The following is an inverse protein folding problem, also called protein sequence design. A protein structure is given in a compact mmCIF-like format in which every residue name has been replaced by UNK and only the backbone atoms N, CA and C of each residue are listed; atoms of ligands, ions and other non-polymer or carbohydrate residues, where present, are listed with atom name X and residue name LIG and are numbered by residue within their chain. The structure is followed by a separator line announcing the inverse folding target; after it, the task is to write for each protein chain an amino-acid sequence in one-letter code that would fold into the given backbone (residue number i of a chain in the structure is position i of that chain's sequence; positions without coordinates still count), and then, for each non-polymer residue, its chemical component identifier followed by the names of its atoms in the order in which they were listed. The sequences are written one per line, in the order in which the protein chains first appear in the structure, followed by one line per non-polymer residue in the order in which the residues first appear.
data_IF_926475690203
#
_entry.id   IF_926475690203
#
_cell.length_a   1.000
_cell.length_b   1.000
_cell.length_c   1.000
_cell.angle_alpha   90.00
_cell.angle_beta   90.00
_cell.angle_gamma   90.00
#
_symmetry.space_group_name_H-M   'P 1'
#
loop_
_entity.id
_entity.type
_entity.pdbx_description
1 polymer ?
#
# COMPACT_ATOMS: atom_id res chain seq x y z
N UNK A 1 -3.75 20.51 10.99
CA UNK A 1 -2.75 19.62 10.77
C UNK A 1 -3.15 18.24 11.22
N UNK A 2 -2.46 17.49 10.76
CA UNK A 2 -3.27 16.06 10.70
C UNK A 2 -2.02 15.08 11.49
N UNK A 3 -2.50 13.88 12.38
CA UNK A 3 -2.10 12.83 12.77
C UNK A 3 -1.78 11.66 11.71
N UNK A 4 -0.83 11.30 11.61
CA UNK A 4 -0.85 9.93 10.23
C UNK A 4 0.58 8.87 10.60
N UNK A 5 -0.18 8.08 10.88
CA UNK A 5 1.08 6.54 11.23
C UNK A 5 1.54 5.70 10.04
N UNK A 6 2.30 5.29 10.03
CA UNK A 6 3.06 4.81 8.89
C UNK A 6 3.65 3.46 9.42
N UNK A 7 2.80 2.52 8.79
CA UNK A 7 3.23 0.68 9.72
C UNK A 7 4.21 0.49 8.44
N UNK A 8 5.77 0.18 8.99
CA UNK A 8 6.09 -0.01 7.98
C UNK A 8 7.25 -0.85 8.72
N UNK A 9 7.14 -2.35 7.90
CA UNK A 9 8.30 -3.43 8.44
C UNK A 9 8.10 -4.96 8.27
N UNK A 10 8.07 -5.75 8.80
CA UNK A 10 7.46 -6.97 8.66
C UNK A 10 9.11 -7.68 8.09
N UNK A 11 8.80 -9.08 7.11
CA UNK A 11 9.92 -9.46 6.62
C UNK A 11 10.89 -8.73 5.89
N UNK A 12 12.32 -8.85 6.79
CA UNK A 12 13.01 -7.88 6.01
C UNK A 12 13.85 -8.89 4.22
N UNK A 13 13.28 -9.76 3.91
CA UNK A 13 14.08 -10.64 2.68
C UNK A 13 13.88 -9.90 1.29
N UNK A 14 13.22 -8.96 0.99
CA UNK A 14 12.89 -8.25 -0.03
C UNK A 14 13.12 -6.91 0.02
N UNK A 15 12.80 -6.40 1.49
CA UNK A 15 12.76 -4.70 1.41
C UNK A 15 13.23 -4.39 2.12
N UNK A 16 13.84 -3.36 2.26
CA UNK A 16 14.23 -2.32 3.38
C UNK A 16 13.33 -1.36 3.82
N UNK A 17 11.97 -2.21 4.38
CA UNK A 17 10.86 -1.65 5.14
C UNK A 17 11.00 0.09 5.94
N UNK A 18 12.38 -0.08 6.89
CA UNK A 18 12.71 0.85 7.63
C UNK A 18 12.64 2.10 6.86
N UNK A 19 13.79 2.08 5.67
CA UNK A 19 13.86 3.14 4.37
C UNK A 19 12.99 3.73 3.80
N UNK A 20 12.01 2.74 3.66
CA UNK A 20 10.85 3.06 2.94
C UNK A 20 9.61 4.08 3.39
N UNK A 21 9.74 3.24 5.13
CA UNK A 21 8.99 4.07 5.97
C UNK A 21 9.58 5.34 6.05
N UNK A 22 10.87 5.47 6.29
CA UNK A 22 11.59 6.94 6.75
C UNK A 22 10.93 7.87 5.32
N UNK A 23 11.14 6.96 4.21
CA UNK A 23 11.09 8.11 2.84
C UNK A 23 9.39 8.47 2.79
N UNK A 24 8.38 7.25 3.01
CA UNK A 24 7.26 7.90 2.93
C UNK A 24 6.74 8.77 4.45
N UNK A 25 7.74 8.97 5.09
CA UNK A 25 7.32 10.08 6.54
C UNK A 25 7.90 10.81 6.09
N UNK A 26 9.14 11.07 5.28
CA UNK A 26 9.73 12.86 4.52
C UNK A 26 8.32 13.16 3.68
N UNK A 27 7.51 12.62 3.05
CA UNK A 27 6.62 13.02 2.52
C UNK A 27 5.51 13.93 2.94
N UNK A 28 5.20 12.79 4.00
CA UNK A 28 3.84 13.28 4.93
C UNK A 28 4.03 14.66 6.02
N UNK A 29 5.62 14.99 6.52
CA UNK A 29 6.00 15.83 7.07
C UNK A 29 6.00 16.81 6.29
N UNK A 30 6.55 17.09 5.19
CA UNK A 30 6.68 18.07 3.72
C UNK A 30 5.21 18.50 4.09
N UNK A 31 4.03 17.92 3.71
CA UNK A 31 2.65 18.41 3.40
C UNK A 31 2.14 19.06 4.82
N UNK A 32 3.05 18.84 5.69
CA UNK A 32 2.94 19.63 7.35
C UNK A 32 1.90 18.89 8.54
N UNK A 33 2.13 17.81 7.96
CA UNK A 33 1.44 16.73 9.06
C UNK A 33 1.98 16.07 10.51
N UNK A 34 1.89 15.48 11.17
CA UNK A 34 2.49 14.78 12.38
C UNK A 34 2.72 13.04 11.83
N UNK A 35 3.59 12.77 11.82
CA UNK A 35 4.22 11.08 11.59
C UNK A 35 4.63 10.47 12.21
N UNK A 36 4.02 9.45 12.83
CA UNK A 36 4.96 8.65 13.71
C UNK A 36 5.18 7.27 13.31
N UNK A 37 6.21 6.56 13.00
CA UNK A 37 6.35 5.40 12.01
C UNK A 37 6.62 4.35 13.09
N UNK A 38 5.90 3.34 12.50
CA UNK A 38 5.86 1.60 14.02
C UNK A 38 6.24 0.82 12.94
N UNK A 39 7.04 -0.10 13.18
CA UNK A 39 6.86 -1.50 13.17
C UNK A 39 6.63 -2.52 12.79
N UNK A 40 5.29 -2.58 14.09
CA UNK A 40 4.80 -4.01 14.46
C UNK A 40 3.51 -3.09 14.17
N UNK A 41 2.75 -4.28 13.60
CA UNK A 41 1.08 -4.22 13.16
C UNK A 41 0.08 -3.96 14.61
N UNK A 42 0.31 -4.56 15.57
CA UNK A 42 -0.39 -4.43 16.94
C UNK A 42 -0.68 -3.58 17.60
N UNK A 43 0.60 -2.98 17.82
CA UNK A 43 1.61 -1.42 18.43
C UNK A 43 0.79 -0.51 17.30
N UNK A 44 0.80 -0.24 15.73
CA UNK A 44 0.31 0.64 15.12
C UNK A 44 -1.57 0.31 15.36
N UNK A 45 -2.03 -0.55 15.41
CA UNK A 45 -3.74 -0.58 15.51
C UNK A 45 -4.07 -0.43 16.85
N UNK A 46 -2.93 -0.68 17.90
CA UNK A 46 -3.66 0.22 19.62
C UNK A 46 -3.38 1.57 19.61
N UNK A 47 -2.78 2.30 18.42
CA UNK A 47 -2.71 4.09 18.60
C UNK A 47 -3.16 4.61 17.13
N UNK A 48 -4.26 3.69 16.73
CA UNK A 48 -5.33 4.57 16.01
C UNK A 48 -6.34 5.70 16.56
N UNK A 49 -6.07 5.37 17.84
CA UNK A 49 -7.18 6.84 18.60
C UNK A 49 -6.94 8.25 18.63
N UNK A 50 -7.48 9.24 17.76
CA UNK A 50 -7.26 10.28 17.27
C UNK A 50 -5.71 10.40 15.93
N UNK A 51 -5.83 9.33 15.17
CA UNK A 51 -4.99 9.33 13.90
C UNK A 51 -6.05 9.73 12.99
N UNK A 52 -5.86 10.33 11.94
CA UNK A 52 -6.44 10.90 10.40
C UNK A 52 -6.12 9.68 9.36
N UNK A 53 -4.74 9.32 9.28
CA UNK A 53 -4.35 8.52 8.57
C UNK A 53 -3.57 7.96 8.32
N UNK A 54 -3.43 6.22 7.90
CA UNK A 54 -2.85 4.95 8.47
C UNK A 54 -1.96 5.06 6.92
N UNK A 55 -1.21 4.51 6.75
CA UNK A 55 0.29 4.30 5.93
C UNK A 55 0.42 2.77 6.05
N UNK A 56 0.41 2.25 4.95
CA UNK A 56 0.76 1.04 4.99
C UNK A 56 2.19 0.32 4.18
N UNK A 57 3.25 0.22 4.19
CA UNK A 57 4.23 -0.68 3.81
C UNK A 57 5.08 -1.39 4.16
N UNK A 58 4.52 -2.56 3.96
CA UNK A 58 5.46 -3.79 4.42
C UNK A 58 5.09 -4.75 3.93
N UNK A 59 5.31 -6.20 4.84
CA UNK A 59 5.06 -7.72 4.65
C UNK A 59 5.21 -8.35 5.76
N UNK A 60 3.99 -8.41 6.45
CA UNK A 60 3.69 -9.07 7.24
C UNK A 60 2.53 -10.30 6.69
N UNK A 61 3.14 -11.57 6.93
CA UNK A 61 1.83 -12.96 6.36
C UNK A 61 2.54 -14.29 7.04
N UNK A 62 2.09 -15.16 6.96
CA UNK A 62 2.60 -16.46 7.31
C UNK A 62 3.19 -17.17 7.06
N UNK A 63 4.28 -16.81 6.14
CA UNK A 63 5.47 -17.50 5.49
C UNK A 63 5.61 -19.51 5.13
N UNK A 64 3.85 -19.73 4.38
CA UNK A 64 3.66 -21.41 4.65
C UNK A 64 4.60 -21.86 3.65
N UNK A 65 5.55 -21.01 2.52
CA UNK A 65 5.84 -22.10 1.66
C UNK A 65 7.83 -22.27 2.28
N UNK A 66 7.53 -23.44 1.66
CA UNK A 66 8.87 -24.18 2.37
C UNK A 66 10.10 -23.25 1.98
N UNK A 67 10.20 -22.61 0.98
CA UNK A 67 11.52 -21.84 0.75
C UNK A 67 11.78 -20.44 2.05
N UNK A 68 10.52 -20.44 2.74
CA UNK A 68 10.49 -19.22 3.63
C UNK A 68 10.99 -19.42 5.18
N UNK A 69 11.16 -21.34 4.98
CA UNK A 69 11.38 -22.18 6.66
C UNK A 69 12.26 -21.66 7.73
N UNK A 70 13.24 -21.04 7.03
CA UNK A 70 14.83 -20.60 7.54
C UNK A 70 14.28 -18.98 8.14
N UNK A 71 13.10 -18.47 7.87
CA UNK A 71 12.81 -17.24 8.68
C UNK A 71 11.43 -17.21 9.42
N UNK A 72 10.75 -18.07 8.93
CA UNK A 72 9.36 -18.14 9.43
C UNK A 72 9.23 -18.03 11.33
N UNK A 73 10.01 -18.80 12.20
CA UNK A 73 9.87 -18.80 12.60
C UNK A 73 10.31 -17.36 13.50
N UNK A 74 11.01 -16.55 13.07
CA UNK A 74 11.23 -15.01 13.27
C UNK A 74 10.47 -14.24 12.86
N UNK A 75 9.78 -13.92 11.95
CA UNK A 75 8.78 -13.51 11.23
C UNK A 75 7.62 -13.57 10.26
N UNK A 76 7.27 -14.93 10.71
CA UNK A 76 5.73 -15.38 10.37
C UNK A 76 4.89 -14.59 11.25
N UNK A 77 3.83 -13.89 10.52
CA UNK A 77 2.93 -13.03 11.61
C UNK A 77 0.99 -13.83 11.35
N UNK A 78 0.68 -13.93 11.89
CA UNK A 78 -0.76 -14.13 12.22
C UNK A 78 -1.67 -13.03 12.62
N UNK A 79 -2.83 -12.58 12.07
CA UNK A 79 -3.03 -10.96 12.50
C UNK A 79 -4.34 -11.78 13.68
N UNK A 80 -4.19 -11.21 15.05
CA UNK A 80 -4.79 -11.10 15.70
C UNK A 80 -6.73 -10.33 15.66
N UNK A 81 -7.36 -11.07 16.41
CA UNK A 81 -9.08 -10.33 15.99
C UNK A 81 -8.90 -8.87 16.12
N UNK A 82 -8.05 -8.51 17.75
CA UNK A 82 -8.19 -7.09 18.27
C UNK A 82 -7.53 -6.15 16.95
N UNK A 83 -6.51 -6.62 16.12
CA UNK A 83 -5.65 -6.00 15.27
C UNK A 83 -6.85 -5.97 14.18
N UNK A 84 -7.42 -6.66 13.37
CA UNK A 84 -8.42 -6.84 13.01
C UNK A 84 -9.32 -5.87 12.54
N UNK A 85 -10.01 -6.12 14.34
CA UNK A 85 -11.31 -5.39 14.54
C UNK A 85 -10.68 -3.43 14.42
N UNK A 86 -9.42 -3.24 15.17
CA UNK A 86 -9.14 -1.74 14.48
C UNK A 86 -8.81 -1.31 13.58
N UNK A 87 -8.09 -1.96 13.00
CA UNK A 87 -8.12 -1.83 11.12
C UNK A 87 -9.39 -1.85 10.73
N UNK A 88 -10.21 -2.28 10.70
CA UNK A 88 -11.51 -2.22 10.16
C UNK A 88 -12.30 -1.27 10.37
N UNK A 89 -12.20 -0.93 12.03
CA UNK A 89 -13.06 0.08 12.61
C UNK A 89 -12.59 1.62 11.97
N UNK A 90 -11.23 1.60 12.18
CA UNK A 90 -10.77 2.75 11.63
C UNK A 90 -11.09 3.27 10.68
N UNK A 91 -10.84 2.13 9.12
CA UNK A 91 -11.12 2.79 7.87
C UNK A 91 -12.65 2.82 7.86
N UNK A 92 -13.19 2.49 8.32
CA UNK A 92 -15.09 1.91 7.98
C UNK A 92 -15.61 3.55 8.89
N UNK A 93 -14.78 3.80 10.06
CA UNK A 93 -15.45 5.05 10.71
C UNK A 93 -14.97 6.59 10.02
N UNK A 94 -14.27 6.62 8.96
CA UNK A 94 -13.44 7.67 8.44
C UNK A 94 -12.15 7.88 8.43
N UNK A 95 -11.08 6.95 8.69
CA UNK A 95 -10.02 7.15 8.54
C UNK A 95 -9.39 6.93 7.41
N UNK A 96 -8.18 7.86 6.91
CA UNK A 96 -8.08 7.59 5.55
C UNK A 96 -6.78 6.68 5.48
N UNK A 97 -7.01 5.58 4.71
CA UNK A 97 -5.66 4.50 4.16
C UNK A 97 -4.83 4.58 3.06
N UNK A 98 -3.47 4.52 2.94
CA UNK A 98 -2.69 4.59 1.62
C UNK A 98 -1.97 3.06 2.39
N UNK A 99 -2.17 2.42 1.35
CA UNK A 99 -1.46 0.87 0.93
C UNK A 99 -0.53 0.99 -0.15
N UNK A 100 0.38 0.66 0.27
CA UNK A 100 1.25 0.69 -0.58
C UNK A 100 2.14 -0.62 -0.86
N UNK A 101 2.11 -0.85 -1.91
CA UNK A 101 3.28 -1.76 -2.79
C UNK A 101 2.85 -3.15 -1.90
N UNK A 102 3.67 -3.92 -0.80
CA UNK A 102 3.53 -5.10 -0.56
C UNK A 102 2.35 -5.44 0.25
N UNK A 103 1.29 -4.13 0.39
CA UNK A 103 0.17 -4.20 1.15
C UNK A 103 -0.56 -5.16 1.03
N UNK A 104 -0.32 -5.60 -0.27
CA UNK A 104 -1.55 -6.81 -1.00
C UNK A 104 -1.48 -7.65 -0.44
N UNK A 105 -0.12 -8.35 -0.30
CA UNK A 105 0.39 -9.45 0.24
C UNK A 105 0.19 -9.56 2.17
N UNK A 106 0.08 -8.63 2.39
CA UNK A 106 0.14 -8.48 4.36
C UNK A 106 -1.18 -9.27 4.56
N UNK A 107 -0.93 -9.51 5.46
CA UNK A 107 -1.84 -10.22 6.39
C UNK A 107 -2.66 -10.95 5.30
N UNK A 108 -2.18 -12.08 5.27
CA UNK A 108 -2.63 -13.18 4.22
C UNK A 108 -3.76 -14.32 4.89
N UNK A 109 -3.45 -14.34 6.36
CA UNK A 109 -4.46 -14.81 6.91
C UNK A 109 -6.17 -14.03 7.34
N UNK A 110 -5.64 -13.02 6.28
CA UNK A 110 -7.01 -12.17 6.85
C UNK A 110 -8.00 -11.36 5.59
N UNK A 111 -9.29 -11.99 4.83
CA UNK A 111 -9.61 -12.38 3.96
C UNK A 111 -10.23 -10.52 3.74
N UNK A 112 -10.89 -10.48 4.55
CA UNK A 112 -11.73 -9.04 4.69
C UNK A 112 -10.55 -7.55 4.36
N UNK A 113 -8.99 -7.99 4.77
CA UNK A 113 -7.93 -6.95 4.49
C UNK A 113 -7.59 -6.63 2.85
N UNK A 114 -8.30 -7.78 1.97
CA UNK A 114 -8.51 -7.75 0.81
C UNK A 114 -9.55 -6.47 0.43
N UNK A 115 -10.74 -6.39 1.10
CA UNK A 115 -11.75 -5.93 0.78
C UNK A 115 -11.85 -4.45 1.07
N UNK A 116 -10.98 -3.93 2.53
CA UNK A 116 -10.46 -2.67 2.82
C UNK A 116 -9.49 -2.14 1.82
N UNK A 117 -8.18 -2.80 1.38
CA UNK A 117 -7.56 -2.58 0.31
C UNK A 117 -8.31 -2.35 -1.15
N UNK A 118 -9.24 -3.24 -1.43
CA UNK A 118 -9.43 -2.99 -2.86
C UNK A 118 -8.92 -3.87 -3.46
N UNK A 119 -8.01 -4.78 -2.79
CA UNK A 119 -7.58 -5.76 -3.86
C UNK A 119 -6.64 -6.68 -2.87
N UNK A 120 -6.22 -8.31 -3.36
CA UNK A 120 -5.20 -8.83 -2.81
C UNK A 120 -4.81 -9.82 -3.58
N UNK A 121 -3.46 -9.90 -3.33
CA UNK A 121 -2.39 -11.41 -3.81
C UNK A 121 -3.33 -12.73 -3.77
N UNK A 122 -3.19 -13.23 -4.72
CA UNK A 122 -3.77 -14.42 -4.34
C UNK A 122 -2.84 -15.61 -4.53
N UNK A 123 -2.47 -16.58 -3.82
CA UNK A 123 -1.40 -17.35 -3.74
C UNK A 123 -1.76 -18.25 -5.18
N UNK A 124 -0.47 -18.85 -5.85
CA UNK A 124 -0.28 -19.85 -6.94
C UNK A 124 -1.30 -19.21 -8.18
N UNK A 125 -1.82 -17.85 -8.11
CA UNK A 125 -2.46 -16.73 -9.37
C UNK A 125 -1.07 -15.71 -9.62
N UNK A 126 -1.13 -15.10 -8.48
CA UNK A 126 -0.25 -13.57 -8.35
C UNK A 126 0.94 -13.70 -8.76
N UNK A 127 1.13 -12.57 -9.59
CA UNK A 127 3.13 -12.86 -9.44
C UNK A 127 3.63 -12.02 -9.91
N UNK A 128 4.87 -11.72 -9.88
CA UNK A 128 5.48 -10.32 -10.14
C UNK A 128 7.02 -10.77 -10.89
N UNK A 129 7.46 -10.11 -12.35
CA UNK A 129 8.74 -10.05 -12.54
C UNK A 129 9.56 -9.28 -11.38
N UNK A 130 10.76 -9.32 -11.44
CA UNK A 130 12.06 -8.94 -10.98
C UNK A 130 11.66 -7.07 -11.26
N UNK A 131 12.48 -6.39 -10.61
CA UNK A 131 12.55 -4.85 -10.55
C UNK A 131 13.07 -5.00 -12.14
N UNK A 132 12.19 -3.72 -12.41
CA UNK A 132 12.61 -3.04 -13.80
C UNK A 132 12.69 -2.08 -14.39
N UNK A 133 11.75 -1.52 -15.70
CA UNK A 133 11.75 -0.24 -16.05
C UNK A 133 10.16 -0.72 -16.53
N UNK A 134 9.30 0.19 -16.02
CA UNK A 134 7.77 -0.21 -15.42
C UNK A 134 7.17 1.00 -16.55
N UNK A 135 6.30 0.78 -17.64
CA UNK A 135 5.52 2.57 -18.37
C UNK A 135 4.62 2.35 -17.54
N UNK A 136 4.34 3.24 -16.81
CA UNK A 136 2.50 3.40 -16.32
C UNK A 136 1.91 4.18 -17.26
N UNK A 137 1.00 4.23 -17.28
CA UNK A 137 -0.20 4.22 -18.24
C UNK A 137 -1.36 4.60 -16.98
N UNK A 138 -2.01 6.76 -16.73
CA UNK A 138 -3.35 6.34 -16.64
C UNK A 138 -4.40 6.93 -17.21
N UNK A 139 -5.45 6.17 -16.65
CA UNK A 139 -6.73 5.75 -16.83
C UNK A 139 -7.99 6.08 -16.66
N UNK A 140 -7.77 6.79 -14.82
CA UNK A 140 -8.84 7.43 -14.14
C UNK A 140 -8.51 8.70 -14.28
N UNK A 141 -9.90 9.52 -14.28
CA UNK A 141 -9.69 10.98 -13.95
C UNK A 141 -9.94 11.52 -12.42
N UNK A 142 -9.32 11.26 -11.27
CA UNK A 142 -9.11 11.81 -9.87
C UNK A 142 -8.58 12.17 -9.18
N UNK A 143 -8.39 13.31 -8.40
CA UNK A 143 -7.71 13.91 -7.61
C UNK A 143 -6.27 13.30 -7.19
N UNK A 144 -6.20 12.06 -7.15
CA UNK A 144 -5.04 11.55 -6.66
C UNK A 144 -3.61 11.39 -8.14
N UNK A 145 -4.53 11.63 -9.15
CA UNK A 145 -3.45 11.25 -10.03
C UNK A 145 -3.37 12.84 -11.13
N UNK A 146 -4.15 13.75 -10.33
CA UNK A 146 -4.17 15.18 -11.22
C UNK A 146 -2.97 15.46 -11.24
N UNK A 147 -2.79 16.16 -12.68
CA UNK A 147 -1.72 16.77 -13.20
C UNK A 147 -0.63 15.97 -13.61
N UNK A 148 -0.66 14.66 -13.20
CA UNK A 148 0.62 13.68 -13.76
C UNK A 148 0.17 13.46 -15.01
N UNK A 149 1.36 13.28 -15.93
CA UNK A 149 1.46 13.07 -17.01
C UNK A 149 1.24 11.68 -17.26
N UNK A 150 0.30 11.62 -18.62
CA UNK A 150 -0.53 10.71 -19.10
C UNK A 150 0.33 9.24 -18.95
N UNK A 151 1.38 9.30 -18.67
CA UNK A 151 2.48 8.11 -19.32
C UNK A 151 3.34 8.58 -18.64
N UNK A 152 4.40 7.58 -17.71
CA UNK A 152 5.65 7.86 -17.27
C UNK A 152 6.39 6.54 -16.90
N UNK A 153 7.67 6.59 -16.68
CA UNK A 153 8.29 5.34 -16.49
C UNK A 153 8.90 5.66 -14.95
N UNK A 154 8.98 4.24 -14.25
CA UNK A 154 9.41 4.05 -13.29
C UNK A 154 10.25 2.83 -12.75
N UNK A 155 11.30 3.02 -12.09
CA UNK A 155 12.11 1.48 -12.00
C UNK A 155 11.27 0.99 -10.65
N UNK A 156 10.51 -0.10 -10.99
CA UNK A 156 10.08 -0.75 -9.99
C UNK A 156 9.01 -2.48 -10.29
N UNK A 157 8.68 -3.05 -9.44
CA UNK A 157 7.84 -4.14 -9.69
C UNK A 157 6.78 -4.06 -10.05
N UNK A 158 5.84 -4.84 -10.94
CA UNK A 158 4.29 -4.80 -11.22
C UNK A 158 3.84 -6.13 -10.89
N UNK A 159 2.83 -5.72 -10.14
CA UNK A 159 1.85 -7.05 -9.59
C UNK A 159 1.12 -7.43 -10.17
N UNK A 160 1.00 -8.76 -11.23
CA UNK A 160 0.13 -9.11 -11.74
C UNK A 160 -0.90 -10.15 -11.15
N UNK A 161 -2.27 -10.06 -11.96
CA UNK A 161 -3.25 -11.09 -11.61
C UNK A 161 -3.74 -11.04 -9.88
N UNK A 162 -3.57 -9.88 -9.01
CA UNK A 162 -4.33 -9.51 -7.90
C UNK A 162 -5.73 -9.69 -8.29
N UNK A 163 -6.21 -10.21 -7.09
CA UNK A 163 -7.98 -10.10 -7.00
C UNK A 163 -8.54 -8.83 -6.89
N UNK A 164 -8.12 -7.64 -7.85
CA UNK A 164 -9.30 -6.76 -7.55
C UNK A 164 -10.32 -6.72 -7.09
N UNK A 165 -10.88 -5.89 -6.66
CA UNK A 165 -12.27 -5.95 -6.19
C UNK A 165 -13.82 -4.74 -7.31
N UNK A 166 -14.69 -4.72 -7.20
CA UNK A 166 -15.45 -4.53 -8.51
C UNK A 166 -15.99 -2.86 -8.47
N UNK A 167 -15.31 -2.41 -6.70
CA UNK A 167 -15.74 -1.54 -5.95
C UNK A 167 -14.58 -0.22 -6.55
N UNK A 168 -13.50 -0.64 -6.47
CA UNK A 168 -12.51 0.43 -7.02
C UNK A 168 -12.76 0.72 -8.48
N UNK A 169 -12.16 2.29 -8.24
CA UNK A 169 -11.62 3.36 -9.55
C UNK A 169 -10.09 2.86 -9.88
N UNK A 170 -9.87 2.23 -10.62
CA UNK A 170 -8.77 2.00 -11.47
C UNK A 170 -8.28 3.34 -11.82
N UNK A 171 -6.86 3.67 -11.31
CA UNK A 171 -6.65 5.48 -11.79
C UNK A 171 -4.97 5.07 -13.01
N UNK A 172 -4.12 3.93 -12.40
CA UNK A 172 -2.97 3.74 -13.40
C UNK A 172 -3.05 2.00 -13.56
N UNK A 173 -2.63 1.97 -14.68
CA UNK A 173 -2.25 0.62 -15.08
C UNK A 173 -0.81 0.58 -15.77
N UNK A 174 -0.07 -0.70 -15.42
CA UNK A 174 0.87 -1.09 -16.26
C UNK A 174 1.15 -2.61 -16.47
N UNK A 175 2.18 -2.67 -17.52
CA UNK A 175 2.65 -3.94 -18.40
C UNK A 175 3.71 -4.62 -17.42
N UNK A 176 3.77 -6.07 -17.31
CA UNK A 176 5.25 -6.82 -17.19
C UNK A 176 6.02 -6.56 -18.14
N UNK A 177 5.58 -7.29 -19.04
CA UNK A 177 6.25 -7.23 -20.69
C UNK A 177 5.05 -6.42 -21.80
N UNK A 178 5.61 -6.08 -23.07
CA UNK A 178 4.76 -5.65 -23.94
C UNK A 178 3.88 -6.57 -24.58
N UNK A 179 3.96 -7.52 -24.02
CA UNK A 179 2.99 -8.52 -24.77
C UNK A 179 2.17 -8.85 -23.94
N UNK A 180 1.90 -8.77 -22.28
CA UNK A 180 0.85 -8.83 -21.23
C UNK A 180 -0.32 -7.98 -21.47
N UNK A 181 -1.24 -7.95 -20.87
CA UNK A 181 -2.24 -7.73 -20.33
C UNK A 181 -1.88 -6.23 -19.50
N UNK A 182 -2.79 -5.52 -19.62
CA UNK A 182 -2.31 -3.97 -18.74
C UNK A 182 -3.11 -4.68 -16.82
N UNK A 183 -2.53 -4.43 -16.09
CA UNK A 183 -2.37 -4.90 -14.76
C UNK A 183 -2.65 -3.21 -13.68
N UNK A 184 -3.87 -3.39 -12.45
CA UNK A 184 -4.08 -2.20 -12.16
C UNK A 184 -2.68 -1.77 -11.27
N UNK A 185 -2.13 -0.63 -11.40
CA UNK A 185 -1.12 -0.82 -10.16
C UNK A 185 -1.48 0.25 -9.59
N UNK A 186 -2.62 1.57 -9.54
CA UNK A 186 -3.38 2.43 -9.08
C UNK A 186 -4.55 2.11 -8.57
N UNK A 187 -4.88 2.04 -7.58
CA UNK A 187 -6.59 2.38 -7.60
C UNK A 187 -6.50 3.45 -6.17
N UNK A 188 -8.10 4.09 -6.17
CA UNK A 188 -8.67 4.34 -5.31
C UNK A 188 -10.22 3.78 -4.93
N UNK A 189 -11.00 4.04 -3.71
CA UNK A 189 -12.22 3.03 -3.04
C UNK A 189 -12.41 4.02 -1.75
N UNK A 190 -13.86 4.02 -1.43
CA UNK A 190 -13.92 4.15 -0.33
C UNK A 190 -14.29 2.87 0.53
N UNK A 191 -14.21 2.62 2.39
CA UNK A 191 -14.72 1.47 2.90
C UNK A 191 -15.29 2.24 4.24
N UNK A 192 -16.57 1.95 3.86
CA UNK A 192 -17.15 2.76 4.95
C UNK A 192 -17.44 4.39 4.53
N UNK A 193 -16.89 4.63 5.92
CA UNK A 193 -16.58 6.64 5.12
C UNK A 193 -15.04 6.79 5.38
N UNK A 194 -14.11 5.80 5.06
CA UNK A 194 -12.41 6.08 5.00
C UNK A 194 -12.66 6.17 3.51
N UNK A 195 -11.66 7.02 3.26
CA UNK A 195 -10.87 7.07 1.46
C UNK A 195 -9.56 6.27 1.85
N UNK A 196 -9.76 4.93 0.78
CA UNK A 196 -8.43 4.05 0.33
C UNK A 196 -7.99 4.17 -0.80
N UNK A 197 -6.71 4.67 -0.53
CA UNK A 197 -6.01 4.53 -1.94
C UNK A 197 -4.83 3.12 -2.16
N UNK A 198 -4.63 2.48 -3.22
CA UNK A 198 -3.42 1.75 -3.21
C UNK A 198 -2.37 2.05 -4.28
N UNK A 199 -1.33 2.05 -3.89
CA UNK A 199 -0.18 2.37 -4.93
C UNK A 199 1.08 1.33 -4.72
N UNK A 200 0.58 0.95 -6.05
CA UNK A 200 1.39 -0.74 -6.22
C UNK A 200 3.36 -0.11 -6.56
N UNK A 201 3.49 1.00 -6.39
CA UNK A 201 4.70 1.34 -6.39
C UNK A 201 5.60 1.65 -4.81
N UNK A 202 6.93 1.23 -4.76
CA UNK A 202 7.40 1.50 -3.45
C UNK A 202 8.06 0.73 -3.04
N UNK A 203 8.63 -0.64 -3.91
CA UNK A 203 9.53 -1.74 -3.61
C UNK A 203 10.70 -1.01 -3.13
N UNK A 204 11.51 0.45 -3.54
CA UNK A 204 12.35 0.56 -2.86
C UNK A 204 12.64 2.10 -2.91
N UNK A 205 13.34 2.45 -2.55
CA UNK A 205 13.39 4.40 -1.95
C UNK A 205 13.71 5.35 -2.87
N UNK A 206 14.05 4.41 -4.13
CA UNK A 206 14.01 5.39 -5.25
C UNK A 206 12.95 5.56 -5.68
N UNK A 207 12.08 4.40 -6.00
CA UNK A 207 10.48 4.42 -6.42
C UNK A 207 10.01 5.28 -5.72
N UNK A 208 9.53 5.43 -4.34
CA UNK A 208 8.74 6.21 -3.31
C UNK A 208 9.47 7.75 -4.22
N UNK A 209 10.83 8.34 -4.27
CA UNK A 209 11.53 9.28 -4.34
C UNK A 209 11.22 9.66 -6.03
N UNK A 210 10.21 9.29 -6.82
CA UNK A 210 10.38 8.63 -8.20
C UNK A 210 9.29 10.69 -8.42
N UNK A 211 9.98 11.54 -9.03
CA UNK A 211 8.70 12.63 -9.05
C UNK A 211 7.11 12.32 -9.61
N UNK A 212 7.30 11.65 -10.32
CA UNK A 212 5.70 11.55 -10.49
C UNK A 212 4.91 10.67 -9.28
N UNK A 213 5.39 9.18 -8.77
CA UNK A 213 5.73 8.98 -7.59
C UNK A 213 4.56 9.48 -6.55
N UNK A 214 6.43 10.04 -5.87
CA UNK A 214 5.90 11.27 -4.69
C UNK A 214 4.88 11.86 -4.97
N UNK A 215 4.84 12.46 -5.74
CA UNK A 215 3.86 13.66 -6.51
C UNK A 215 2.17 13.11 -6.27
N UNK A 216 1.80 11.61 -6.82
CA UNK A 216 0.80 10.37 -6.33
C UNK A 216 0.95 10.75 -5.03
N UNK A 217 1.66 10.01 -4.42
CA UNK A 217 1.70 9.97 -2.91
C UNK A 217 0.83 10.80 -2.30
N UNK A 218 1.35 12.06 -2.62
CA UNK A 218 1.41 13.52 -1.96
C UNK A 218 -0.11 13.75 -2.06
N UNK A 219 -0.69 13.76 -3.21
CA UNK A 219 -2.63 13.76 -3.72
C UNK A 219 -2.56 12.75 -2.83
N UNK A 220 -2.15 11.42 -3.20
CA UNK A 220 -3.32 10.14 -1.85
C UNK A 220 -3.08 10.54 -0.74
N UNK A 221 -2.43 10.89 0.01
CA UNK A 221 -2.23 11.72 1.72
C UNK A 221 -3.90 12.78 1.63
N UNK A 222 -3.48 13.78 0.75
CA UNK A 222 -4.35 15.08 0.42
C UNK A 222 -5.93 14.27 0.76
N UNK A 223 -6.11 13.47 -0.62
CA UNK A 223 -7.18 12.90 -1.00
C UNK A 223 -7.50 12.03 0.13
N UNK A 224 -6.96 11.06 1.07
CA UNK A 224 -7.81 10.56 2.10
C UNK A 224 -7.63 11.08 3.28
N UNK A 225 -7.03 12.27 3.70
CA UNK A 225 -7.72 13.13 4.94
C UNK A 225 -8.66 13.96 4.25
N UNK A 226 -9.10 14.04 3.62
CA UNK A 226 -10.22 15.00 3.15
C UNK A 226 -11.22 14.25 3.82
N UNK A 227 -11.50 12.92 4.17
CA UNK A 227 -12.66 11.73 4.61
C UNK A 227 -12.80 12.60 5.79
N UNK A 228 -12.33 13.12 6.37
CA UNK A 228 -12.58 13.43 8.11
C UNK A 228 -13.52 14.64 8.46
#
# INVERSE_FOLDING_TARGET
MSRVVILAGGSPHAHDFAASGAAVAEVVSQLGHDVEVVEDPDVAASMLDGVDALAVIGLWWRMLGNAYDPWREQHAYTTPASTRDRLTSFVSNGGGLLALHTATISFDDWQEWGDIVGGAWVWGVSSHPPIGDVQVRLVGQHPVVDGLPAKFKILDEVYGDLAIRDNVEVLAVAKRDASDPDQPVVWAHRFGKGHVVFDGFGHDVSSIRHPHNRRLMEQAFTWILESN
#
